data_IF_133012726181
#
_entry.id   IF_133012726181
#
_cell.length_a   1.000
_cell.length_b   1.000
_cell.length_c   1.000
_cell.angle_alpha   90.00
_cell.angle_beta   90.00
_cell.angle_gamma   90.00
#
_symmetry.space_group_name_H-M   'P 1'
#
loop_
_entity.id
_entity.type
_entity.pdbx_description
1 polymer ?
#
# COMPACT_ATOMS: atom_id res chain seq x y z
N UNK A 1 -50.76 60.78 36.06
CA UNK A 1 -51.08 60.74 34.75
C UNK A 1 -50.06 59.85 33.68
N UNK A 2 -50.34 58.53 33.34
CA UNK A 2 -51.29 57.55 33.31
C UNK A 2 -51.35 56.29 32.83
N UNK A 3 -51.70 55.03 33.64
CA UNK A 3 -52.98 54.02 33.98
C UNK A 3 -53.01 53.30 32.65
N UNK A 4 -53.23 51.90 32.59
CA UNK A 4 -53.65 51.05 31.89
C UNK A 4 -52.80 50.18 30.91
N UNK A 5 -52.89 48.86 30.51
CA UNK A 5 -53.07 47.58 31.38
C UNK A 5 -52.70 46.44 30.76
N UNK A 6 -52.02 45.23 31.53
CA UNK A 6 -53.34 44.18 31.39
C UNK A 6 -52.84 43.18 32.65
N UNK A 7 -53.55 42.49 32.84
CA UNK A 7 -53.94 41.27 34.10
C UNK A 7 -53.71 40.37 32.96
N UNK A 8 -52.85 39.21 33.59
CA UNK A 8 -54.19 37.71 33.95
C UNK A 8 -53.05 37.11 34.40
N UNK A 9 -52.97 36.64 35.53
CA UNK A 9 -52.84 34.99 36.37
C UNK A 9 -52.67 33.94 35.81
N UNK A 10 -51.94 32.89 36.32
CA UNK A 10 -52.06 32.19 37.98
C UNK A 10 -50.56 31.61 38.59
N UNK A 11 -50.23 31.44 40.03
CA UNK A 11 -50.13 30.47 40.69
C UNK A 11 -49.25 29.69 40.00
N UNK A 12 -48.30 29.27 40.88
CA UNK A 12 -47.81 28.57 42.28
C UNK A 12 -46.47 29.06 42.63
N UNK A 13 -45.88 30.07 43.41
CA UNK A 13 -45.37 30.26 44.82
C UNK A 13 -45.39 28.66 45.45
N UNK A 14 -43.85 28.58 46.10
CA UNK A 14 -43.32 29.63 47.43
C UNK A 14 -41.96 28.96 47.12
N UNK A 15 -41.12 29.91 47.81
CA UNK A 15 -39.35 30.17 48.21
C UNK A 15 -39.70 30.49 49.58
N UNK A 16 -39.52 30.01 50.69
CA UNK A 16 -39.13 30.02 51.98
C UNK A 16 -37.86 30.31 52.32
N UNK A 17 -37.22 31.10 52.47
CA UNK A 17 -37.15 32.17 53.85
C UNK A 17 -35.96 31.41 54.84
N UNK A 18 -35.01 31.90 55.34
CA UNK A 18 -34.35 31.83 56.24
C UNK A 18 -33.03 31.32 56.00
N UNK A 19 -31.89 31.40 56.94
CA UNK A 19 -30.91 32.62 57.50
C UNK A 19 -29.88 32.22 57.55
N UNK A 20 -28.81 32.72 57.39
CA UNK A 20 -27.52 33.20 57.92
C UNK A 20 -26.79 32.02 58.70
N UNK A 21 -25.45 31.65 58.35
CA UNK A 21 -24.65 31.17 59.19
C UNK A 21 -24.35 29.47 59.07
N UNK A 22 -22.73 29.02 59.27
CA UNK A 22 -22.17 28.33 59.65
C UNK A 22 -21.29 28.10 59.03
N UNK A 23 -19.79 28.30 59.13
CA UNK A 23 -18.80 27.31 59.33
C UNK A 23 -17.98 26.47 58.36
N UNK A 24 -16.68 26.35 58.62
CA UNK A 24 -15.93 25.72 57.96
C UNK A 24 -15.81 24.05 57.78
N UNK A 25 -15.83 23.40 56.60
CA UNK A 25 -15.69 22.21 56.36
C UNK A 25 -14.83 21.51 57.20
N UNK A 26 -15.58 20.37 57.64
CA UNK A 26 -15.30 18.59 57.57
C UNK A 26 -16.25 17.84 57.88
N UNK A 27 -16.00 16.89 57.10
CA UNK A 27 -16.66 15.26 57.16
C UNK A 27 -18.50 15.23 57.20
N UNK A 28 -19.04 14.36 56.51
CA UNK A 28 -18.68 12.66 56.56
C UNK A 28 -19.91 12.45 55.64
N UNK A 29 -19.20 11.12 55.23
CA UNK A 29 -20.13 9.36 54.53
C UNK A 29 -20.84 9.75 53.18
N UNK A 30 -20.44 8.32 52.32
CA UNK A 30 -21.17 7.84 51.85
C UNK A 30 -21.31 7.91 50.01
N UNK A 31 -20.44 7.48 49.35
CA UNK A 31 -20.53 6.86 48.22
C UNK A 31 -19.56 5.65 47.57
N UNK A 32 -19.31 4.43 47.98
CA UNK A 32 -18.84 3.64 47.14
C UNK A 32 -19.30 3.88 45.65
N UNK A 33 -18.39 4.12 44.64
CA UNK A 33 -18.33 3.96 43.34
C UNK A 33 -16.71 3.48 42.65
N UNK A 34 -16.58 2.22 43.59
CA UNK A 34 -15.56 1.70 42.53
C UNK A 34 -15.52 2.06 41.35
N UNK A 35 -15.12 3.00 40.07
CA UNK A 35 -14.73 3.15 38.65
C UNK A 35 -14.20 1.45 38.53
N UNK A 36 -14.68 0.54 39.07
CA UNK A 36 -14.36 -0.99 37.74
C UNK A 36 -14.17 0.07 36.60
N UNK A 37 -12.65 0.68 36.23
CA UNK A 37 -12.20 0.01 34.82
C UNK A 37 -12.46 -0.68 34.03
N UNK A 38 -13.50 -1.29 33.48
CA UNK A 38 -13.50 -2.39 33.22
C UNK A 38 -13.04 -2.47 31.87
N UNK A 39 -11.48 -2.68 31.74
CA UNK A 39 -10.60 -3.40 30.63
C UNK A 39 -11.41 -4.51 30.09
N UNK A 40 -12.17 -4.51 29.33
CA UNK A 40 -12.64 -5.01 27.91
C UNK A 40 -11.28 -5.52 27.68
N UNK A 41 -10.78 -6.61 27.86
CA UNK A 41 -9.57 -7.27 27.36
C UNK A 41 -10.20 -8.15 26.50
N UNK A 42 -11.06 -7.60 25.50
CA UNK A 42 -11.84 -7.99 24.33
C UNK A 42 -10.33 -8.80 23.72
N UNK A 43 -9.81 -10.21 24.52
CA UNK A 43 -9.21 -11.21 23.75
C UNK A 43 -9.38 -11.91 22.25
N UNK A 44 -9.76 -10.84 21.52
CA UNK A 44 -9.89 -11.20 20.30
C UNK A 44 -7.99 -11.26 19.86
N UNK A 45 -8.26 -12.36 18.71
CA UNK A 45 -6.75 -11.96 18.27
C UNK A 45 -7.09 -11.11 17.16
N UNK A 46 -6.55 -9.94 17.63
CA UNK A 46 -6.26 -8.75 16.71
C UNK A 46 -4.64 -9.05 16.19
N UNK A 47 -5.57 -9.75 14.58
CA UNK A 47 -4.70 -10.55 13.93
C UNK A 47 -3.80 -9.35 13.38
N UNK A 48 -2.68 -9.02 13.31
CA UNK A 48 -1.99 -7.62 13.02
C UNK A 48 -1.59 -7.53 11.40
N UNK A 49 -2.75 -6.79 11.16
CA UNK A 49 -2.24 -6.35 9.57
C UNK A 49 -0.61 -6.00 9.03
N UNK A 50 -0.24 -5.34 10.03
CA UNK A 50 1.49 -5.16 9.85
C UNK A 50 2.16 -6.33 9.10
N UNK A 51 2.77 -5.87 8.00
CA UNK A 51 3.52 -7.02 7.59
C UNK A 51 3.69 -6.69 5.83
N UNK A 52 3.88 -7.40 4.77
CA UNK A 52 4.40 -7.15 3.34
C UNK A 52 3.06 -7.91 2.60
N UNK A 53 2.41 -7.44 2.18
CA UNK A 53 1.61 -7.86 1.38
C UNK A 53 1.44 -8.16 0.04
N UNK A 54 1.12 -9.04 -0.64
CA UNK A 54 1.69 -9.15 -1.99
C UNK A 54 0.36 -9.87 -3.12
N UNK A 55 -0.23 -9.42 -4.02
CA UNK A 55 -1.05 -9.92 -4.66
C UNK A 55 -0.69 -9.99 -6.46
N UNK A 56 -1.07 -10.78 -7.51
CA UNK A 56 -0.87 -11.09 -7.98
C UNK A 56 -1.10 -9.66 -9.32
N UNK A 57 -0.11 -9.07 -10.17
CA UNK A 57 -0.58 -8.12 -11.06
C UNK A 57 -1.62 -8.23 -11.62
N UNK A 58 -3.07 -7.71 -12.00
CA UNK A 58 -4.16 -8.19 -12.88
C UNK A 58 -3.42 -7.98 -14.12
N UNK A 59 -3.60 -9.10 -15.24
CA UNK A 59 -2.63 -9.55 -16.39
C UNK A 59 -1.68 -9.75 -16.25
N UNK A 60 -0.97 -10.27 -15.33
CA UNK A 60 0.35 -10.70 -15.56
C UNK A 60 0.48 -11.46 -13.80
N UNK A 61 0.53 -13.05 -14.15
CA UNK A 61 -0.09 -13.51 -12.54
C UNK A 61 1.78 -14.02 -12.13
N UNK A 62 2.32 -13.78 -13.19
CA UNK A 62 4.01 -14.05 -12.81
C UNK A 62 4.59 -12.68 -12.04
N UNK A 63 3.90 -11.73 -12.20
CA UNK A 63 4.43 -10.54 -10.69
C UNK A 63 3.42 -10.16 -10.09
N UNK A 64 4.27 -9.57 -8.51
CA UNK A 64 3.36 -9.55 -7.91
C UNK A 64 3.84 -8.09 -7.20
N UNK A 65 2.73 -7.53 -6.79
CA UNK A 65 2.76 -6.34 -6.08
C UNK A 65 1.88 -6.42 -5.17
N UNK A 66 2.45 -4.82 -4.36
CA UNK A 66 1.11 -4.75 -3.38
C UNK A 66 1.63 -3.69 -2.54
N UNK A 67 2.23 -4.00 -0.96
CA UNK A 67 2.76 -2.58 -0.16
C UNK A 67 3.02 -3.46 1.23
N UNK A 68 3.61 -2.73 2.36
CA UNK A 68 4.72 -2.60 3.27
C UNK A 68 3.71 -1.96 4.08
N UNK A 69 3.16 -2.65 5.25
CA UNK A 69 2.63 -1.81 6.25
C UNK A 69 3.66 -1.79 8.02
N UNK A 70 3.97 -0.88 8.33
CA UNK A 70 4.93 -0.71 9.20
C UNK A 70 4.39 -0.16 10.66
N UNK A 71 4.66 -1.07 11.63
CA UNK A 71 3.68 -0.79 12.91
C UNK A 71 3.68 0.72 13.50
N UNK A 72 4.52 1.36 12.89
CA UNK A 72 4.60 2.68 13.35
C UNK A 72 3.79 3.57 12.31
N UNK A 73 3.18 2.85 11.34
CA UNK A 73 1.93 3.31 10.66
C UNK A 73 2.61 4.18 8.85
N UNK A 74 3.76 3.31 9.08
CA UNK A 74 4.19 3.73 7.81
C UNK A 74 4.27 2.64 7.01
N UNK A 75 3.65 3.12 5.67
CA UNK A 75 3.70 2.69 4.26
C UNK A 75 4.41 2.47 3.10
N UNK A 76 4.47 1.42 2.45
CA UNK A 76 5.52 1.40 1.11
C UNK A 76 5.40 0.32 0.37
N UNK A 77 5.32 1.06 -1.08
CA UNK A 77 4.96 0.34 -2.36
C UNK A 77 5.73 -0.91 -2.65
N UNK A 78 5.56 -1.97 -3.41
CA UNK A 78 6.19 -3.08 -4.04
C UNK A 78 5.86 -3.16 -5.17
N UNK A 79 6.72 -2.98 -6.06
CA UNK A 79 6.80 -3.48 -6.83
C UNK A 79 5.79 -2.63 -8.17
N UNK A 80 5.10 -1.13 -7.66
CA UNK A 80 4.13 -0.22 -8.67
C UNK A 80 4.90 1.07 -8.65
N UNK A 81 4.47 1.53 -9.75
CA UNK A 81 5.46 2.55 -10.44
C UNK A 81 4.27 4.04 -9.58
N UNK A 82 3.22 3.99 -10.78
CA UNK A 82 1.99 5.19 -9.99
C UNK A 82 1.95 5.34 -8.65
N UNK A 83 1.69 4.33 -7.86
CA UNK A 83 1.32 4.96 -6.42
C UNK A 83 2.54 4.32 -5.22
N UNK A 84 2.74 5.17 -5.00
CA UNK A 84 4.17 5.54 -3.68
C UNK A 84 3.19 5.52 -2.78
N UNK A 85 2.28 4.80 -1.96
CA UNK A 85 2.27 4.93 -0.76
C UNK A 85 3.16 5.39 0.35
N UNK A 86 2.64 6.13 1.52
CA UNK A 86 3.61 6.46 2.46
C UNK A 86 3.32 6.31 3.84
N UNK A 87 2.17 6.21 4.33
CA UNK A 87 1.53 6.27 5.38
C UNK A 87 -0.21 5.52 5.65
N UNK A 88 -0.44 4.47 6.61
CA UNK A 88 -1.53 3.84 6.82
C UNK A 88 -2.12 3.94 8.42
N UNK A 89 -3.45 3.90 8.25
CA UNK A 89 -4.09 3.53 9.17
C UNK A 89 -5.39 2.69 9.29
N UNK A 90 -5.81 2.31 10.20
CA UNK A 90 -6.51 0.83 10.31
C UNK A 90 -7.68 1.63 11.80
N UNK A 91 -8.78 1.65 11.09
CA UNK A 91 -9.97 2.23 11.59
C UNK A 91 -11.30 1.36 11.29
N UNK A 92 -11.12 0.44 12.80
CA UNK A 92 -12.00 -0.83 13.05
C UNK A 92 -11.98 -1.75 11.67
N UNK A 93 -13.01 -1.77 10.40
CA UNK A 93 -12.91 -2.46 9.57
C UNK A 93 -12.22 -1.62 7.92
N UNK A 94 -11.78 -0.46 8.54
CA UNK A 94 -11.38 0.23 7.25
C UNK A 94 -9.50 0.33 7.22
N UNK A 95 -9.12 -0.05 6.13
CA UNK A 95 -7.81 0.39 5.97
C UNK A 95 -7.66 1.74 5.21
N UNK A 96 -6.81 2.65 5.84
CA UNK A 96 -6.78 3.92 5.09
C UNK A 96 -5.33 3.71 4.20
N UNK A 97 -4.89 3.95 2.98
CA UNK A 97 -3.85 4.26 2.59
C UNK A 97 -3.27 5.50 2.17
N UNK A 98 -2.91 5.81 2.72
CA UNK A 98 -2.25 8.02 1.85
C UNK A 98 -0.86 7.61 1.06
N UNK A 99 -0.77 8.28 -0.01
CA UNK A 99 0.43 8.79 -0.49
C UNK A 99 0.28 9.22 -1.74
N UNK A 100 1.31 9.49 -2.90
CA UNK A 100 1.97 10.01 -4.20
C UNK A 100 1.15 9.15 -5.18
N UNK A 101 0.21 9.68 -5.98
CA UNK A 101 0.26 9.42 -7.56
C UNK A 101 1.19 9.78 -8.10
N UNK A 102 1.89 9.04 -9.24
CA UNK A 102 3.16 9.60 -10.29
C UNK A 102 2.91 8.75 -11.11
N UNK A 103 2.32 10.18 -12.25
CA UNK A 103 2.41 9.98 -13.51
C UNK A 103 2.11 11.82 -14.56
N UNK A 104 2.45 10.91 -15.32
CA UNK A 104 2.14 12.28 -16.92
C UNK A 104 2.90 13.25 -16.20
N UNK A 105 3.86 13.07 -15.38
CA UNK A 105 4.85 14.38 -14.91
C UNK A 105 4.14 14.89 -13.85
N UNK A 106 3.03 14.33 -13.21
CA UNK A 106 2.30 15.25 -11.71
C UNK A 106 2.77 14.60 -10.96
N UNK A 107 2.69 14.73 -9.22
CA UNK A 107 2.65 13.69 -8.17
C UNK A 107 1.65 14.88 -7.46
N UNK A 108 0.47 13.92 -7.35
CA UNK A 108 -0.60 13.99 -6.42
C UNK A 108 -0.51 13.32 -5.17
N UNK A 109 -1.23 14.42 -4.20
CA UNK A 109 -1.09 12.98 -3.18
C UNK A 109 -3.06 12.40 -3.40
N UNK A 110 -3.12 11.63 -2.96
CA UNK A 110 -3.98 10.20 -2.44
C UNK A 110 -4.46 9.99 -1.22
N UNK A 111 -5.69 9.83 -0.45
CA UNK A 111 -6.00 8.78 0.40
C UNK A 111 -7.18 8.02 0.56
N UNK A 112 -7.07 6.70 -0.12
CA UNK A 112 -7.37 5.94 -0.12
C UNK A 112 -8.61 4.77 1.01
N UNK A 113 -9.74 4.63 1.01
CA UNK A 113 -10.48 3.88 2.21
C UNK A 113 -10.39 2.71 1.64
N UNK A 114 -9.94 1.76 2.11
CA UNK A 114 -10.88 0.16 1.79
C UNK A 114 -10.86 -0.62 2.74
N UNK A 115 -12.26 -1.31 2.82
CA UNK A 115 -13.17 -1.73 3.92
C UNK A 115 -12.04 -3.72 3.85
N UNK A 116 -11.82 -4.23 5.04
CA UNK A 116 -11.28 -4.93 4.90
C UNK A 116 -12.93 -6.28 5.03
N UNK A 117 -12.64 -6.84 4.35
CA UNK A 117 -13.64 -7.84 4.20
C UNK A 117 -13.10 -9.32 4.84
N UNK A 118 -11.44 -9.26 5.17
CA UNK A 118 -11.12 -10.71 5.63
C UNK A 118 -9.25 -10.28 5.97
N UNK A 119 -9.23 -10.44 6.53
CA UNK A 119 -8.19 -10.39 7.77
C UNK A 119 -7.46 -11.84 8.19
N UNK A 120 -6.34 -12.69 8.03
CA UNK A 120 -5.91 -13.60 8.52
C UNK A 120 -4.49 -13.73 8.66
N UNK A 121 -3.48 -14.14 9.75
CA UNK A 121 -2.71 -14.10 9.95
C UNK A 121 -1.49 -14.26 7.92
N UNK A 122 -2.22 -14.62 6.95
CA UNK A 122 -1.70 -15.07 5.80
C UNK A 122 -2.21 -14.51 4.65
N UNK A 123 -3.62 -14.13 5.13
CA UNK A 123 -4.72 -13.22 3.87
C UNK A 123 -5.15 -12.26 4.30
N UNK A 124 -5.44 -11.19 2.90
CA UNK A 124 -5.79 -9.94 4.12
C UNK A 124 -6.78 -9.58 2.24
N UNK A 125 -8.14 -9.69 2.29
CA UNK A 125 -8.98 -9.01 1.30
C UNK A 125 -9.64 -7.98 1.56
N UNK A 126 -9.71 -6.73 0.78
CA UNK A 126 -9.50 -5.48 0.48
C UNK A 126 -10.73 -5.27 -0.33
N UNK A 127 -11.69 -4.33 0.00
CA UNK A 127 -12.98 -4.12 -1.13
C UNK A 127 -12.94 -2.29 -0.92
N UNK A 128 -12.87 -1.88 -2.37
CA UNK A 128 -13.24 -0.75 -2.62
C UNK A 128 -14.30 -0.32 -3.72
N UNK A 129 -15.85 -0.35 -3.32
CA UNK A 129 -17.13 -0.36 -4.15
C UNK A 129 -17.07 -1.94 -4.82
N UNK A 130 -17.10 -2.11 -5.78
CA UNK A 130 -17.14 -3.46 -6.68
C UNK A 130 -15.53 -4.15 -6.81
N UNK A 131 -14.61 -3.48 -6.85
CA UNK A 131 -13.32 -4.07 -6.40
C UNK A 131 -12.90 -4.80 -5.58
N UNK A 132 -12.20 -5.94 -5.49
CA UNK A 132 -11.62 -6.68 -4.87
C UNK A 132 -10.37 -7.37 -5.02
N UNK A 133 -9.77 -7.06 -3.94
CA UNK A 133 -8.09 -6.79 -3.90
C UNK A 133 -8.04 -7.90 -2.68
N UNK A 134 -6.94 -8.89 -3.53
CA UNK A 134 -6.43 -10.41 -2.38
C UNK A 134 -5.29 -10.26 -2.63
N UNK A 135 -4.49 -9.92 -1.25
CA UNK A 135 -3.43 -10.09 -1.14
C UNK A 135 -3.06 -11.90 -0.16
N UNK A 136 -1.96 -11.90 0.18
CA UNK A 136 -1.36 -13.58 0.57
C UNK A 136 0.02 -12.12 1.55
N UNK A 137 0.39 -12.55 2.68
CA UNK A 137 1.52 -12.15 3.55
C UNK A 137 2.48 -12.90 3.12
N UNK A 138 3.64 -12.14 2.93
CA UNK A 138 5.43 -12.66 2.42
C UNK A 138 5.60 -12.78 3.82
N UNK A 139 5.93 -14.16 4.08
CA UNK A 139 6.40 -14.92 4.68
C UNK A 139 8.16 -14.44 4.75
N UNK A 140 8.88 -13.85 5.37
CA UNK A 140 10.02 -13.53 5.47
C UNK A 140 10.73 -15.23 6.17
N UNK A 141 10.62 -15.96 6.15
CA UNK A 141 10.86 -17.43 6.46
C UNK A 141 11.15 -18.16 5.66
N UNK A 142 10.17 -18.13 4.34
CA UNK A 142 10.45 -18.54 2.86
C UNK A 142 11.38 -18.40 2.21
N UNK A 143 12.12 -17.17 2.35
CA UNK A 143 13.10 -16.06 2.20
C UNK A 143 14.58 -16.57 3.12
N UNK A 144 14.22 -17.20 3.92
CA UNK A 144 15.33 -18.00 4.36
C UNK A 144 16.20 -18.72 4.33
N UNK A 145 14.88 -20.38 4.27
CA UNK A 145 14.82 -21.20 3.65
C UNK A 145 15.61 -21.57 2.47
N UNK A 146 15.48 -20.79 1.72
CA UNK A 146 15.71 -20.88 0.48
C UNK A 146 17.12 -20.70 -0.31
N UNK A 147 17.61 -19.93 0.77
CA UNK A 147 19.56 -19.64 0.95
C UNK A 147 20.66 -19.99 1.65
N UNK A 148 19.94 -20.96 2.21
CA UNK A 148 20.91 -22.00 3.62
C UNK A 148 20.84 -23.62 2.85
N UNK A 149 19.78 -24.14 2.07
CA UNK A 149 19.89 -25.57 1.86
C UNK A 149 19.61 -25.71 0.58
N UNK A 150 20.12 -25.85 -0.51
CA UNK A 150 20.08 -26.13 -1.72
C UNK A 150 21.09 -27.19 -2.38
N UNK A 151 21.24 -28.65 -1.83
CA UNK A 151 22.22 -29.83 -2.67
C UNK A 151 21.77 -29.19 -4.25
N UNK A 152 23.48 -29.38 -5.21
CA UNK A 152 22.73 -28.97 -6.39
C UNK A 152 22.39 -30.17 -7.63
N UNK A 153 21.46 -31.28 -6.77
CA UNK A 153 20.91 -32.22 -7.33
C UNK A 153 19.75 -32.04 -7.96
N UNK A 154 18.65 -30.92 -7.62
CA UNK A 154 17.26 -30.70 -8.01
C UNK A 154 17.27 -29.54 -8.93
N UNK A 155 18.28 -29.27 -10.02
CA UNK A 155 18.44 -28.56 -11.18
C UNK A 155 16.53 -28.83 -11.74
N UNK A 156 15.62 -28.20 -11.63
CA UNK A 156 15.04 -28.24 -12.82
C UNK A 156 15.64 -27.23 -14.26
N UNK A 157 15.05 -28.15 -15.17
CA UNK A 157 15.50 -27.78 -16.71
C UNK A 157 16.20 -25.94 -16.54
N UNK A 158 17.10 -25.52 -17.00
CA UNK A 158 17.83 -24.57 -17.03
C UNK A 158 16.99 -23.31 -17.61
N UNK A 159 16.40 -22.46 -17.09
CA UNK A 159 15.84 -21.49 -17.47
C UNK A 159 16.28 -20.65 -18.78
N UNK A 160 16.31 -20.84 -19.66
CA UNK A 160 17.10 -20.52 -20.80
C UNK A 160 17.00 -18.63 -21.03
N UNK A 161 18.12 -18.06 -20.77
CA UNK A 161 18.36 -16.49 -20.31
C UNK A 161 18.98 -16.18 -22.12
N UNK A 162 18.51 -15.48 -22.20
CA UNK A 162 18.91 -14.92 -24.14
C UNK A 162 20.23 -13.41 -23.06
N UNK A 163 21.12 -13.01 -24.22
CA UNK A 163 21.82 -11.86 -23.96
C UNK A 163 20.90 -11.14 -25.39
N UNK A 164 20.96 -9.67 -24.83
CA UNK A 164 20.17 -8.89 -25.74
C UNK A 164 20.56 -7.50 -26.11
N UNK A 165 20.87 -7.01 -27.15
CA UNK A 165 21.48 -5.81 -26.77
C UNK A 165 20.16 -5.00 -27.23
N UNK A 166 20.20 -3.44 -27.21
CA UNK A 166 19.49 -2.58 -27.83
C UNK A 166 18.87 -1.21 -27.27
N UNK A 167 17.50 -0.89 -27.90
CA UNK A 167 17.24 0.40 -26.86
C UNK A 167 16.09 0.05 -26.05
N UNK A 168 16.58 0.44 -24.48
CA UNK A 168 15.58 0.21 -23.45
C UNK A 168 14.88 2.04 -23.03
N UNK A 169 13.65 2.12 -22.78
CA UNK A 169 12.69 2.88 -22.63
C UNK A 169 12.04 2.88 -21.73
N UNK A 170 11.92 3.63 -20.40
CA UNK A 170 11.32 3.99 -18.97
C UNK A 170 10.33 5.01 -18.81
N UNK A 171 9.39 4.79 -19.28
CA UNK A 171 7.86 5.97 -19.43
C UNK A 171 7.25 6.20 -17.95
N UNK A 172 6.68 6.71 -18.21
CA UNK A 172 5.15 6.91 -17.30
C UNK A 172 4.49 5.51 -17.12
N UNK A 173 4.31 5.41 -18.41
CA UNK A 173 3.55 3.94 -19.15
C UNK A 173 3.99 3.24 -20.31
N UNK A 174 4.94 3.58 -20.40
CA UNK A 174 5.94 2.59 -21.28
C UNK A 174 7.41 1.82 -20.71
N UNK A 175 7.18 1.03 -20.88
CA UNK A 175 8.59 -0.10 -20.29
C UNK A 175 8.88 -1.12 -21.30
N UNK A 176 9.50 -0.46 -22.53
CA UNK A 176 9.83 -1.09 -23.87
C UNK A 176 11.16 -1.87 -23.77
N UNK A 177 11.77 -2.53 -24.59
CA UNK A 177 13.13 -3.06 -25.31
C UNK A 177 13.24 -3.10 -26.78
N UNK A 178 13.60 -2.47 -27.62
CA UNK A 178 14.05 -3.27 -28.80
C UNK A 178 14.98 -3.27 -28.89
N UNK A 179 15.48 -4.73 -29.33
CA UNK A 179 16.89 -5.41 -29.91
C UNK A 179 17.16 -4.87 -30.62
N UNK A 180 18.59 -4.58 -31.31
CA UNK A 180 19.18 -4.08 -31.77
C UNK A 180 19.00 -4.92 -33.40
N UNK A 181 18.84 -3.97 -34.59
CA UNK A 181 18.49 -4.71 -35.85
C UNK A 181 16.94 -5.27 -36.39
N UNK A 182 16.33 -5.18 -34.59
CA UNK A 182 14.65 -4.83 -34.82
C UNK A 182 13.56 -3.92 -34.38
N UNK A 183 12.49 -3.91 -35.23
CA UNK A 183 11.69 -2.63 -35.14
C UNK A 183 10.53 -3.10 -33.78
N UNK A 184 10.52 -4.66 -33.63
CA UNK A 184 9.76 -4.94 -32.60
C UNK A 184 10.09 -4.78 -30.88
N UNK A 185 9.38 -3.70 -30.73
CA UNK A 185 9.28 -3.86 -29.56
C UNK A 185 8.99 -5.04 -27.83
N UNK A 186 9.50 -5.23 -26.97
CA UNK A 186 9.16 -5.91 -26.20
C UNK A 186 8.90 -5.33 -24.82
N UNK A 187 8.04 -5.88 -24.03
CA UNK A 187 7.84 -5.23 -22.51
C UNK A 187 8.73 -5.69 -21.53
N UNK A 188 8.93 -4.79 -20.85
CA UNK A 188 10.56 -5.26 -19.99
C UNK A 188 9.78 -5.18 -18.37
N UNK A 189 10.34 -6.71 -17.86
CA UNK A 189 9.99 -6.62 -16.40
C UNK A 189 11.59 -6.52 -15.65
N UNK A 190 11.76 -5.96 -15.07
CA UNK A 190 13.16 -5.89 -13.87
C UNK A 190 13.22 -7.16 -12.61
N UNK A 191 13.44 -7.50 -12.84
CA UNK A 191 13.91 -8.68 -11.70
C UNK A 191 15.16 -8.72 -11.15
N UNK A 192 15.95 -7.54 -11.27
CA UNK A 192 16.98 -7.57 -10.37
C UNK A 192 16.96 -6.37 -9.85
N UNK A 193 15.41 -5.71 -9.76
CA UNK A 193 15.39 -4.51 -8.56
C UNK A 193 16.01 -3.29 -8.88
N UNK A 194 17.10 -3.51 -9.52
CA UNK A 194 17.88 -2.32 -9.59
C UNK A 194 18.02 -1.50 -11.39
N UNK A 195 17.25 -1.97 -12.04
CA UNK A 195 17.28 -1.40 -13.26
C UNK A 195 16.59 0.38 -13.50
N UNK A 196 15.35 0.52 -12.55
CA UNK A 196 14.61 1.51 -12.58
C UNK A 196 16.05 2.82 -11.40
N UNK A 197 16.58 1.96 -10.95
CA UNK A 197 17.61 3.11 -10.06
C UNK A 197 18.86 3.64 -11.28
N UNK A 198 19.43 2.59 -11.84
CA UNK A 198 20.21 2.69 -12.86
C UNK A 198 20.17 3.47 -14.12
N UNK A 199 18.69 3.63 -14.85
CA UNK A 199 18.37 3.79 -15.48
C UNK A 199 17.68 5.39 -15.35
N UNK A 200 17.40 6.22 -14.34
CA UNK A 200 17.04 7.18 -13.52
C UNK A 200 18.46 7.90 -13.47
N UNK A 201 19.54 7.50 -12.78
CA UNK A 201 20.92 7.79 -12.90
C UNK A 201 21.70 8.19 -14.06
N UNK A 202 20.94 7.53 -15.17
CA UNK A 202 21.57 7.90 -16.02
C UNK A 202 20.68 9.29 -17.32
N UNK A 203 19.37 8.88 -16.83
CA UNK A 203 18.67 9.63 -17.88
C UNK A 203 18.44 11.19 -16.92
N UNK A 204 19.41 11.33 -16.11
CA UNK A 204 18.82 12.56 -15.34
C UNK A 204 17.85 12.81 -14.67
N UNK A 205 16.86 11.94 -14.60
CA UNK A 205 14.98 11.87 -14.50
C UNK A 205 14.68 10.71 -14.16
N UNK A 206 13.71 11.33 -13.02
CA UNK A 206 12.61 9.84 -13.47
C UNK A 206 11.79 9.31 -14.11
N UNK A 207 12.36 8.16 -14.80
CA UNK A 207 11.51 7.09 -15.61
C UNK A 207 11.26 8.24 -16.62
N UNK A 208 11.63 8.94 -17.73
CA UNK A 208 11.61 10.16 -18.26
C UNK A 208 11.51 10.07 -19.66
N UNK A 209 11.55 8.72 -20.50
CA UNK A 209 11.01 7.95 -21.43
C UNK A 209 12.61 8.25 -22.45
N UNK A 210 13.41 8.49 -21.80
CA UNK A 210 14.83 8.55 -22.37
C UNK A 210 15.51 7.66 -22.93
N UNK A 211 15.31 7.38 -24.45
CA UNK A 211 16.09 5.94 -24.60
C UNK A 211 17.30 5.98 -24.23
N UNK A 212 17.45 5.03 -23.80
CA UNK A 212 18.76 4.25 -23.27
C UNK A 212 20.05 2.87 -23.65
N UNK A 213 20.85 2.90 -24.14
CA UNK A 213 21.53 1.56 -24.35
C UNK A 213 21.24 0.87 -23.26
N UNK A 214 21.23 -0.70 -23.39
CA UNK A 214 21.38 -1.59 -23.01
C UNK A 214 21.45 -2.59 -23.37
N UNK A 215 22.59 -3.43 -22.36
CA UNK A 215 23.17 -4.99 -22.47
C UNK A 215 22.21 -6.05 -21.46
N UNK A 216 21.04 -6.82 -22.14
CA UNK A 216 20.51 -7.25 -20.70
C UNK A 216 20.42 -8.99 -20.76
N UNK A 217 20.56 -9.70 -20.30
CA UNK A 217 20.43 -10.64 -19.70
C UNK A 217 18.78 -10.96 -19.34
N UNK A 218 18.06 -11.19 -20.46
CA UNK A 218 16.53 -11.79 -20.79
C UNK A 218 15.99 -13.17 -20.18
N UNK A 219 14.86 -13.24 -19.95
CA UNK A 219 14.05 -14.57 -20.11
C UNK A 219 12.40 -13.79 -21.14
N UNK A 220 12.71 -15.08 -22.17
CA UNK A 220 11.34 -14.19 -23.19
C UNK A 220 10.20 -15.41 -22.35
N UNK A 221 9.19 -14.54 -22.05
CA UNK A 221 7.85 -15.02 -21.69
C UNK A 221 6.81 -15.35 -22.44
N UNK A 222 7.16 -14.85 -23.54
CA UNK A 222 6.10 -14.96 -24.91
C UNK A 222 4.98 -14.17 -24.68
N UNK A 223 4.07 -14.06 -25.90
CA UNK A 223 2.92 -12.46 -25.95
C UNK A 223 1.98 -12.93 -24.37
N UNK A 224 2.21 -11.77 -23.94
CA UNK A 224 0.91 -11.25 -23.18
C UNK A 224 -0.22 -10.73 -23.72
N UNK A 225 -1.66 -11.45 -23.38
CA UNK A 225 -2.87 -10.62 -24.00
C UNK A 225 -3.78 -9.46 -23.04
N UNK A 226 -2.52 -9.42 -21.77
CA UNK A 226 -3.78 -8.43 -21.18
C UNK A 226 -2.37 -7.00 -20.21
N UNK A 227 -3.42 -6.11 -20.29
CA UNK A 227 -2.32 -4.78 -19.41
C UNK A 227 -1.60 -4.59 -20.86
N UNK A 228 -1.06 -3.43 -20.06
CA UNK A 228 -0.53 -2.46 -21.16
C UNK A 228 0.84 -3.79 -21.95
N UNK A 229 1.56 -5.02 -21.37
CA UNK A 229 2.27 -5.89 -22.48
C UNK A 229 0.99 -6.27 -23.31
N UNK A 230 -0.09 -5.91 -23.47
CA UNK A 230 -0.70 -6.45 -24.50
C UNK A 230 -0.31 -6.18 -26.22
N UNK A 231 0.64 -5.11 -26.24
CA UNK A 231 0.21 -4.30 -27.42
C UNK A 231 1.99 -4.67 -27.82
N UNK A 232 2.75 -5.73 -26.99
CA UNK A 232 4.25 -5.82 -27.68
C UNK A 232 4.73 -6.82 -27.92
N UNK A 233 4.97 -7.19 -28.81
CA UNK A 233 5.77 -8.38 -29.54
C UNK A 233 5.70 -9.87 -28.67
N UNK A 234 6.62 -9.10 -27.12
CA UNK A 234 6.90 -10.09 -26.26
C UNK A 234 6.80 -9.77 -24.78
N UNK A 235 6.82 -10.89 -23.65
CA UNK A 235 7.80 -10.27 -22.03
C UNK A 235 9.05 -10.53 -22.23
N UNK A 236 9.84 -9.61 -22.19
CA UNK A 236 11.02 -9.86 -21.23
C UNK A 236 11.28 -9.76 -19.84
N UNK A 237 12.11 -10.98 -19.54
CA UNK A 237 11.82 -10.91 -17.72
C UNK A 237 13.55 -10.49 -17.72
N UNK A 238 14.25 -9.13 -17.04
CA UNK A 238 15.65 -8.93 -16.70
C UNK A 238 15.71 -9.68 -15.70
N UNK A 239 17.02 -10.62 -15.87
CA UNK A 239 17.57 -11.38 -14.71
C UNK A 239 18.52 -10.57 -14.35
N UNK A 240 19.43 -9.73 -15.72
CA UNK A 240 20.76 -9.20 -15.25
C UNK A 240 21.16 -8.22 -16.10
N UNK A 241 21.84 -7.20 -15.86
CA UNK A 241 22.07 -6.19 -16.23
C UNK A 241 23.32 -5.92 -16.37
N UNK A 242 24.23 -6.12 -17.77
CA UNK A 242 25.31 -6.17 -18.18
C UNK A 242 26.20 -4.75 -18.37
N UNK A 243 25.50 -4.11 -19.09
CA UNK A 243 25.22 -2.63 -19.55
C UNK A 243 24.50 -1.66 -19.54
N UNK A 244 24.46 -0.46 -18.78
CA UNK A 244 23.70 0.64 -19.41
C UNK A 244 24.24 1.94 -19.88
N UNK A 245 23.61 2.95 -20.78
CA UNK A 245 24.77 3.74 -21.11
C UNK A 245 23.64 4.92 -21.86
N UNK A 246 23.43 6.30 -22.09
CA UNK A 246 23.26 7.10 -22.83
C UNK A 246 24.18 7.16 -24.25
#
# INVERSE_FOLDING_TARGET
MSILAYRYSLFINYRVFFKNSRIKMNHLKCTLLVFSTVLLTACGKNENIVGKWMQAVPGLPELKQGFVLEADGKASSVNMATLSYKAWQQEGAFLILSGKSVGNHQVLPFSDTLHIEKLTQDSLILKKGELILRYAKEDTISQKKLNENIPASLIAPAKKTLSVKGKLIIGAEVRSFIPEGSDEAYWVIDKTGKLYQQYDKITKGVKNGIPVYAELQVEDMGKSNEGFAANYKSVYHIHKINKLHK
#
